data_IF_448288336442
#
_entry.id   IF_448288336442
#
_cell.length_a   1.000
_cell.length_b   1.000
_cell.length_c   1.000
_cell.angle_alpha   90.00
_cell.angle_beta   90.00
_cell.angle_gamma   90.00
#
_symmetry.space_group_name_H-M   'P 1'
#
loop_
_entity.id
_entity.type
_entity.pdbx_description
1 polymer ?
#
# COMPACT_ATOMS: atom_id res chain seq x y z
N UNK A 1 -9.88 -2.15 -15.22
CA UNK A 1 -8.77 -2.90 -15.50
C UNK A 1 -9.37 -4.51 -16.08
N UNK A 2 -10.62 -4.92 -16.04
CA UNK A 2 -11.29 -5.81 -16.33
C UNK A 2 -11.59 -6.16 -18.05
N UNK A 3 -11.10 -5.26 -18.60
CA UNK A 3 -11.23 -5.13 -19.98
C UNK A 3 -9.56 -5.40 -20.42
N UNK A 4 -8.87 -5.64 -19.80
CA UNK A 4 -7.64 -5.52 -20.43
C UNK A 4 -6.61 -7.36 -19.30
N UNK A 5 -6.27 -8.16 -20.62
CA UNK A 5 -5.58 -9.07 -20.93
C UNK A 5 -4.58 -9.25 -20.10
N UNK A 6 -3.87 -10.39 -19.49
CA UNK A 6 -2.45 -10.37 -18.66
C UNK A 6 -1.50 -10.11 -19.89
N UNK A 7 -1.79 -10.72 -21.09
CA UNK A 7 -0.71 -10.70 -22.12
C UNK A 7 -0.32 -8.98 -22.43
N UNK A 8 -1.76 -7.90 -22.77
CA UNK A 8 -1.50 -6.56 -23.29
C UNK A 8 -1.04 -6.36 -22.21
N UNK A 9 -1.42 -6.37 -20.30
CA UNK A 9 -1.03 -5.60 -19.68
C UNK A 9 0.66 -5.86 -19.09
N UNK A 10 1.32 -7.07 -19.39
CA UNK A 10 2.20 -7.66 -19.46
C UNK A 10 3.67 -6.94 -20.17
N UNK A 11 3.09 -6.70 -21.90
CA UNK A 11 3.28 -6.21 -22.06
C UNK A 11 3.79 -4.24 -22.81
N UNK A 12 2.97 -3.89 -21.72
CA UNK A 12 3.14 -1.99 -21.66
C UNK A 12 4.26 -1.93 -21.03
N UNK A 13 4.59 -1.02 -21.93
CA UNK A 13 5.93 0.06 -21.23
C UNK A 13 5.98 1.00 -20.27
N UNK A 14 5.82 0.85 -19.03
CA UNK A 14 5.74 1.93 -17.90
C UNK A 14 7.03 2.95 -18.20
N UNK A 15 6.53 4.32 -18.05
CA UNK A 15 7.68 5.08 -17.24
C UNK A 15 7.60 6.02 -16.42
N UNK A 16 9.11 6.15 -16.01
CA UNK A 16 8.73 7.47 -14.72
C UNK A 16 8.14 8.62 -15.50
N UNK A 17 7.41 9.28 -14.58
CA UNK A 17 7.36 10.41 -14.85
C UNK A 17 8.63 11.52 -14.77
N UNK A 18 8.88 12.12 -15.43
CA UNK A 18 9.92 13.04 -15.56
C UNK A 18 10.03 13.91 -14.16
N UNK A 19 9.03 14.99 -14.03
CA UNK A 19 8.99 15.85 -13.11
C UNK A 19 8.73 14.84 -11.44
N UNK A 20 9.41 13.20 -11.56
CA UNK A 20 8.97 12.87 -10.34
C UNK A 20 10.02 13.62 -9.09
N UNK A 21 9.67 13.37 -8.15
CA UNK A 21 8.72 12.82 -7.34
C UNK A 21 7.41 13.97 -7.23
N UNK A 22 6.09 13.82 -7.36
CA UNK A 22 4.72 14.65 -7.48
C UNK A 22 4.40 15.02 -5.97
N UNK A 23 4.79 14.28 -5.11
CA UNK A 23 4.34 14.82 -3.63
C UNK A 23 6.07 14.87 -2.83
N UNK A 24 5.78 15.86 -2.31
CA UNK A 24 7.67 15.75 -1.66
C UNK A 24 7.10 15.57 -0.41
N UNK A 25 7.84 14.74 0.88
CA UNK A 25 7.07 14.61 2.05
C UNK A 25 7.61 16.36 2.52
N UNK A 26 6.00 16.26 3.60
CA UNK A 26 5.91 17.77 4.35
C UNK A 26 7.32 17.78 5.28
N UNK A 27 7.81 19.06 5.79
CA UNK A 27 8.56 19.93 6.26
C UNK A 27 8.70 19.48 8.04
N UNK A 28 7.52 18.81 8.44
CA UNK A 28 7.41 18.11 9.68
C UNK A 28 7.12 16.36 9.87
N UNK A 29 7.68 16.27 8.95
CA UNK A 29 7.10 14.47 9.03
C UNK A 29 8.72 14.06 7.50
N UNK A 30 9.18 12.75 7.64
CA UNK A 30 10.08 12.22 7.19
C UNK A 30 9.31 11.45 6.19
N UNK A 31 8.18 11.03 6.38
CA UNK A 31 7.36 10.30 5.70
C UNK A 31 6.10 10.53 4.59
N UNK A 32 5.88 10.56 3.63
CA UNK A 32 4.84 10.42 3.19
C UNK A 32 4.22 9.26 2.47
N UNK A 33 3.58 8.55 2.18
CA UNK A 33 3.70 6.85 1.90
C UNK A 33 2.50 6.53 2.12
N UNK A 34 2.17 5.65 0.85
CA UNK A 34 1.26 3.92 0.83
C UNK A 34 -0.37 5.12 0.07
N UNK A 35 -0.19 5.49 -1.07
CA UNK A 35 -0.63 6.61 -1.84
C UNK A 35 -1.81 5.49 -2.07
N UNK A 36 -3.16 5.50 -1.96
CA UNK A 36 -4.25 5.26 -2.90
C UNK A 36 -5.08 6.26 -3.52
N UNK A 37 -5.69 5.81 -4.63
CA UNK A 37 -6.14 6.87 -5.42
C UNK A 37 -8.18 6.83 -5.56
N UNK A 38 -8.50 7.74 -5.67
CA UNK A 38 -10.24 7.60 -6.60
C UNK A 38 -9.56 8.36 -7.86
N UNK A 39 -10.17 7.74 -9.37
CA UNK A 39 -10.18 8.69 -9.94
C UNK A 39 -11.25 9.72 -10.01
N UNK A 40 -11.21 10.45 -11.33
CA UNK A 40 -12.29 11.20 -11.52
C UNK A 40 -14.23 10.69 -11.43
N UNK A 41 -13.93 9.82 -11.92
CA UNK A 41 -15.08 8.78 -12.22
C UNK A 41 -15.66 8.52 -11.21
N UNK A 42 -14.92 8.03 -9.96
CA UNK A 42 -15.15 7.57 -8.74
C UNK A 42 -15.40 8.85 -7.56
N UNK A 43 -15.50 10.04 -7.79
CA UNK A 43 -15.44 11.48 -7.09
C UNK A 43 -16.66 12.42 -7.51
N UNK A 44 -17.52 12.73 -7.02
CA UNK A 44 -18.68 13.36 -6.76
C UNK A 44 -18.26 14.95 -7.20
N UNK A 45 -16.85 15.22 -7.33
CA UNK A 45 -16.45 16.57 -7.90
C UNK A 45 -15.61 16.30 -9.30
N UNK A 46 -15.61 15.19 -9.76
CA UNK A 46 -14.81 14.69 -11.06
C UNK A 46 -13.17 15.16 -10.92
N UNK A 47 -12.45 14.78 -9.59
CA UNK A 47 -11.46 15.51 -9.38
C UNK A 47 -10.46 14.22 -8.60
N UNK A 48 -9.55 14.03 -9.49
CA UNK A 48 -8.87 12.96 -8.68
C UNK A 48 -8.61 12.92 -7.14
N UNK A 49 -8.27 12.48 -6.13
CA UNK A 49 -8.17 12.51 -4.93
C UNK A 49 -7.02 10.94 -4.01
N UNK A 50 -5.99 11.67 -3.63
CA UNK A 50 -5.07 10.63 -3.38
C UNK A 50 -4.96 10.81 -1.46
N UNK A 51 -4.78 9.30 -1.52
CA UNK A 51 -4.95 9.48 0.25
C UNK A 51 -3.56 9.10 0.20
N UNK A 52 -2.99 9.57 1.45
CA UNK A 52 -1.89 9.05 1.84
C UNK A 52 -1.21 9.28 3.69
N UNK A 53 0.08 8.96 4.45
CA UNK A 53 0.00 8.66 5.32
C UNK A 53 1.12 9.87 5.98
N UNK A 54 1.17 10.10 7.07
CA UNK A 54 1.98 10.92 7.25
C UNK A 54 2.47 10.09 8.61
N UNK A 55 3.51 10.59 9.71
CA UNK A 55 3.35 10.26 11.20
C UNK A 55 2.33 11.25 12.10
N UNK A 56 1.46 11.51 11.17
CA UNK A 56 0.55 12.61 12.00
C UNK A 56 -0.87 11.64 11.83
N UNK A 57 -0.83 10.62 10.74
CA UNK A 57 -2.24 10.24 9.97
C UNK A 57 -2.15 10.44 8.80
N UNK A 58 -3.38 9.76 8.36
CA UNK A 58 -4.25 9.77 7.02
C UNK A 58 -4.54 11.19 6.38
N UNK A 59 -4.04 11.50 5.46
CA UNK A 59 -4.53 13.18 4.71
C UNK A 59 -5.12 12.84 3.08
N UNK A 60 -6.14 13.81 2.84
CA UNK A 60 -6.19 13.86 1.78
C UNK A 60 -6.17 14.55 0.57
N UNK A 61 -5.06 14.64 -0.49
CA UNK A 61 -4.94 15.60 -1.73
C UNK A 61 -5.76 15.41 -2.79
N UNK A 62 -5.93 16.80 -3.48
CA UNK A 62 -6.93 16.67 -4.85
C UNK A 62 -6.03 16.93 -5.73
N UNK A 63 -6.97 17.02 -6.78
CA UNK A 63 -5.81 17.40 -8.01
C UNK A 63 -6.90 17.12 -9.21
N UNK A 64 -6.94 17.97 -10.39
CA UNK A 64 -7.62 18.24 -11.50
C UNK A 64 -6.92 17.24 -12.51
N UNK A 65 -5.77 17.12 -12.96
CA UNK A 65 -4.84 16.32 -13.91
C UNK A 65 -4.53 15.05 -13.01
N UNK A 66 -4.31 14.65 -11.89
CA UNK A 66 -3.61 13.46 -11.19
C UNK A 66 -1.93 13.41 -11.06
N UNK A 67 -1.52 14.58 -11.49
CA UNK A 67 -0.32 14.74 -11.04
C UNK A 67 -0.06 16.44 -10.31
N UNK A 68 -0.88 17.35 -10.34
CA UNK A 68 -0.39 18.51 -9.24
C UNK A 68 -1.19 18.37 -8.12
N UNK A 69 -0.95 17.32 -7.45
CA UNK A 69 -2.13 17.28 -6.07
C UNK A 69 -1.82 18.62 -4.89
N UNK A 70 -3.23 19.22 -4.32
CA UNK A 70 -3.09 19.47 -3.51
C UNK A 70 -3.54 19.51 -2.21
N UNK A 71 -2.93 19.46 -1.38
CA UNK A 71 -3.18 18.94 0.36
C UNK A 71 -5.10 19.46 0.43
N UNK A 72 -5.70 18.83 0.73
CA UNK A 72 -7.31 19.50 0.88
C UNK A 72 -7.33 19.32 2.39
N UNK A 73 -7.05 18.27 2.99
CA UNK A 73 -7.05 17.91 4.74
C UNK A 73 -6.66 16.84 5.45
N UNK A 74 -6.65 16.91 6.82
CA UNK A 74 -6.33 15.46 7.44
C UNK A 74 -7.68 14.59 7.55
N UNK A 75 -7.92 13.83 7.47
CA UNK A 75 -9.04 12.72 7.50
C UNK A 75 -8.95 12.03 8.87
N UNK A 76 -8.38 11.53 9.29
CA UNK A 76 -7.88 10.44 10.92
C UNK A 76 -6.38 10.61 11.26
N UNK A 77 -6.42 10.85 12.61
CA UNK A 77 -5.50 10.44 13.59
C UNK A 77 -4.87 9.46 13.52
N UNK A 78 -3.71 8.56 13.84
CA UNK A 78 -3.26 7.86 14.75
C UNK A 78 -3.46 6.43 13.39
N UNK A 79 -3.89 6.83 12.16
CA UNK A 79 -3.69 6.05 10.58
C UNK A 79 -2.59 5.84 9.92
N UNK A 80 -2.22 4.69 9.21
CA UNK A 80 -0.95 4.51 8.25
C UNK A 80 -1.77 3.37 6.89
N UNK A 81 -1.16 3.63 5.92
CA UNK A 81 -1.12 3.11 4.78
C UNK A 81 -3.02 2.62 4.13
N UNK A 82 -3.60 3.78 4.05
CA UNK A 82 -4.81 3.94 3.62
C UNK A 82 -5.14 2.99 2.61
N UNK A 83 -6.22 2.47 2.18
CA UNK A 83 -7.09 2.11 1.06
C UNK A 83 -8.27 2.68 0.62
N UNK A 84 -8.99 3.32 0.29
CA UNK A 84 -9.95 4.47 -0.24
C UNK A 84 -10.87 3.61 -1.48
N UNK A 85 -11.77 2.94 -0.90
CA UNK A 85 -12.68 2.73 -2.03
C UNK A 85 -14.02 3.50 -2.05
N UNK A 86 -14.84 3.68 -3.13
CA UNK A 86 -16.08 3.63 -3.54
C UNK A 86 -16.89 2.38 -4.08
N UNK A 87 -18.25 2.01 -3.13
CA UNK A 87 -18.92 1.25 -3.63
C UNK A 87 -20.17 1.58 -3.19
N UNK A 88 -21.29 1.97 -4.23
CA UNK A 88 -22.55 1.85 -3.98
C UNK A 88 -22.71 3.29 -3.37
N UNK A 89 -22.10 4.17 -3.83
CA UNK A 89 -22.53 5.56 -3.34
C UNK A 89 -22.17 6.07 -1.98
N UNK A 90 -21.12 5.12 -1.44
CA UNK A 90 -19.85 5.43 -0.57
C UNK A 90 -18.94 5.04 -0.47
N UNK A 91 -18.04 6.18 0.37
CA UNK A 91 -16.57 5.89 0.34
C UNK A 91 -16.41 5.47 1.45
N UNK A 92 -15.38 4.04 1.25
CA UNK A 92 -14.72 3.22 2.33
C UNK A 92 -13.30 3.67 2.58
N UNK A 93 -13.17 4.31 3.60
CA UNK A 93 -11.61 4.63 3.88
C UNK A 93 -10.81 3.48 5.00
N UNK A 94 -10.53 2.17 4.08
CA UNK A 94 -9.52 1.03 4.99
C UNK A 94 -8.19 1.63 5.54
N UNK A 95 -7.66 1.62 6.68
CA UNK A 95 -6.22 2.14 7.12
C UNK A 95 -6.45 0.64 8.21
N UNK A 96 -4.79 0.86 8.58
CA UNK A 96 -4.00 0.42 9.60
C UNK A 96 -4.25 1.36 10.68
N UNK A 97 -4.86 0.90 11.96
CA UNK A 97 -4.74 1.90 13.13
C UNK A 97 -3.49 1.61 14.16
N UNK A 98 -3.12 2.68 14.49
CA UNK A 98 -2.02 2.46 15.24
C UNK A 98 -2.03 3.01 16.94
N UNK A 99 -1.29 2.47 17.92
CA UNK A 99 -0.95 3.31 19.04
C UNK A 99 -0.62 4.78 18.58
N UNK A 100 -1.00 5.59 20.16
CA UNK A 100 -0.41 7.30 20.04
C UNK A 100 0.92 7.20 18.92
N UNK A 101 1.60 8.50 18.76
CA UNK A 101 3.04 8.64 17.94
C UNK A 101 4.00 8.38 18.94
N UNK A 102 3.81 8.60 20.04
CA UNK A 102 4.86 8.54 21.26
C UNK A 102 5.11 7.10 21.47
N UNK A 103 4.37 6.24 21.29
CA UNK A 103 4.04 4.69 21.85
C UNK A 103 4.82 3.88 20.77
N UNK A 104 4.68 4.43 19.36
CA UNK A 104 5.09 3.87 18.12
C UNK A 104 6.86 4.61 18.08
N UNK A 105 7.15 5.45 18.44
CA UNK A 105 8.44 5.84 18.72
C UNK A 105 9.23 5.04 19.90
N UNK A 106 8.51 4.65 20.80
CA UNK A 106 8.94 3.74 22.62
C UNK A 106 8.95 2.46 21.72
N UNK A 107 8.23 1.90 20.83
CA UNK A 107 8.57 0.80 19.97
C UNK A 107 9.54 0.72 19.27
N UNK A 108 10.73 1.53 18.94
CA UNK A 108 11.87 1.52 18.78
C UNK A 108 12.64 1.23 19.74
N UNK A 109 12.76 1.08 21.38
CA UNK A 109 13.33 1.01 22.21
C UNK A 109 12.62 -0.56 23.17
N UNK A 110 11.38 -1.22 22.69
CA UNK A 110 11.26 -2.28 23.21
C UNK A 110 9.83 -1.98 23.56
N UNK A 111 8.87 -1.09 23.55
CA UNK A 111 7.47 -1.51 23.79
C UNK A 111 6.64 -2.03 22.84
N UNK A 112 6.21 -3.43 23.03
CA UNK A 112 5.26 -3.97 21.50
C UNK A 112 4.44 -3.18 20.62
N UNK A 113 5.19 -3.03 19.52
CA UNK A 113 3.95 -2.82 18.56
C UNK A 113 2.49 -3.33 18.62
N UNK A 114 1.45 -2.51 18.37
CA UNK A 114 0.05 -2.94 17.82
C UNK A 114 -0.37 -2.03 16.85
N UNK A 115 -1.00 -2.65 16.02
CA UNK A 115 -1.46 -2.10 15.02
C UNK A 115 -2.50 -3.09 14.62
N UNK A 116 -3.82 -2.55 14.07
CA UNK A 116 -5.23 -3.27 13.60
C UNK A 116 -5.39 -2.54 12.15
N UNK A 117 -6.61 -3.38 11.77
CA UNK A 117 -7.21 -2.55 10.49
C UNK A 117 -8.17 -2.38 11.09
N UNK A 118 -8.68 -0.86 10.71
CA UNK A 118 -10.08 -0.01 10.75
C UNK A 118 -10.54 0.24 9.71
N UNK A 119 -11.83 0.99 9.63
CA UNK A 119 -12.66 1.85 8.16
C UNK A 119 -13.32 2.51 8.77
N UNK A 120 -13.47 3.43 8.45
CA UNK A 120 -14.36 4.80 8.26
C UNK A 120 -15.05 5.00 6.63
N UNK A 121 -16.46 5.11 7.26
CA UNK A 121 -17.19 6.05 5.75
C UNK A 121 -17.76 7.67 5.75
N UNK A 122 -17.51 7.28 4.31
CA UNK A 122 -17.93 8.67 3.74
C UNK A 122 -19.01 9.16 2.53
N UNK A 123 -19.92 9.86 2.62
CA UNK A 123 -20.57 9.88 1.32
C UNK A 123 -20.04 11.30 0.45
N UNK A 124 -19.33 12.21 0.90
CA UNK A 124 -19.07 13.27 0.22
C UNK A 124 -17.93 13.91 0.15
N UNK A 125 -17.05 12.91 0.94
CA UNK A 125 -15.23 13.08 1.25
C UNK A 125 -14.96 14.36 1.87
N UNK A 126 -16.39 14.92 2.66
CA UNK A 126 -15.92 15.95 3.60
C UNK A 126 -16.37 15.55 5.00
N UNK A 127 -17.59 14.80 5.25
CA UNK A 127 -17.68 14.13 6.90
C UNK A 127 -17.32 12.32 6.76
N UNK A 128 -16.48 12.48 8.02
CA UNK A 128 -16.32 10.79 7.92
C UNK A 128 -16.94 10.10 9.45
N UNK A 129 -17.35 9.36 9.10
CA UNK A 129 -18.15 8.72 10.06
C UNK A 129 -16.99 8.55 10.88
N UNK A 130 -17.71 7.41 12.85
CA UNK A 130 -16.76 7.75 13.55
C UNK A 130 -16.22 5.97 13.27
N UNK A 131 -14.89 5.96 13.41
CA UNK A 131 -14.09 4.61 13.35
C UNK A 131 -14.43 3.50 14.09
N UNK A 132 -14.21 2.68 13.17
CA UNK A 132 -14.71 1.00 14.23
C UNK A 132 -13.12 -0.29 13.20
N UNK A 133 -13.39 -0.93 14.37
CA UNK A 133 -12.49 -2.06 13.76
C UNK A 133 -12.92 -3.29 12.53
N UNK A 134 -11.86 -3.78 11.86
CA UNK A 134 -12.43 -4.33 10.44
C UNK A 134 -11.69 -5.76 10.51
N UNK A 135 -11.03 -5.62 11.09
CA UNK A 135 -9.50 -6.71 11.22
C UNK A 135 -9.19 -7.14 12.32
N UNK A 136 -8.98 -7.19 13.35
CA UNK A 136 -8.06 -7.61 14.69
C UNK A 136 -7.81 -8.56 14.82
N UNK A 137 -6.51 -9.22 15.65
CA UNK A 137 -5.93 -10.11 16.17
C UNK A 137 -7.35 -11.43 16.14
N UNK A 138 -6.72 -12.28 15.51
CA UNK A 138 -7.31 -13.82 15.46
C UNK A 138 -6.57 -14.78 14.73
N UNK A 139 -5.28 -14.30 14.37
CA UNK A 139 -4.61 -15.87 14.25
C UNK A 139 -3.41 -15.96 15.00
N UNK A 140 -2.55 -16.59 14.90
CA UNK A 140 -1.06 -16.89 15.46
C UNK A 140 -0.08 -15.63 14.62
N UNK A 141 -0.35 -15.82 12.97
CA UNK A 141 1.00 -15.04 12.58
C UNK A 141 0.54 -13.56 12.08
N UNK A 142 -0.43 -13.02 13.07
CA UNK A 142 -0.45 -11.33 13.40
C UNK A 142 -0.03 -11.02 14.69
N UNK A 143 0.77 -12.21 15.05
CA UNK A 143 1.42 -11.51 16.55
C UNK A 143 2.82 -12.29 16.11
N UNK A 144 4.12 -11.44 17.02
CA UNK A 144 5.29 -12.15 17.21
C UNK A 144 5.81 -11.54 18.56
N UNK A 145 7.08 -11.69 18.76
CA UNK A 145 7.70 -11.10 20.02
C UNK A 145 7.64 -9.76 19.68
N UNK A 146 7.62 -9.14 18.93
CA UNK A 146 7.29 -7.56 18.77
C UNK A 146 6.33 -6.77 18.67
N UNK A 147 5.55 -7.72 18.83
CA UNK A 147 3.70 -7.33 19.11
C UNK A 147 2.97 -7.46 17.66
N UNK A 148 1.83 -7.41 17.84
CA UNK A 148 0.83 -7.70 16.98
C UNK A 148 0.77 -6.47 15.99
N UNK A 149 0.94 -6.89 14.52
CA UNK A 149 0.23 -6.38 13.09
C UNK A 149 -0.27 -6.96 12.20
N UNK A 150 -1.39 -5.75 12.11
CA UNK A 150 -2.37 -6.14 10.49
C UNK A 150 -2.45 -5.18 10.08
N UNK A 151 -1.73 -4.60 8.89
CA UNK A 151 -1.78 -3.60 8.00
C UNK A 151 -1.97 -3.37 6.60
N UNK A 152 -1.47 -2.48 5.98
CA UNK A 152 -1.81 -2.42 4.49
C UNK A 152 -3.19 -3.13 3.35
N UNK A 153 -4.00 -2.39 4.31
CA UNK A 153 -5.32 -3.03 3.30
C UNK A 153 -5.27 -2.58 2.17
N UNK A 154 -5.86 -3.65 1.39
CA UNK A 154 -6.02 -3.69 0.20
C UNK A 154 -7.40 -4.66 -0.50
N UNK A 155 -8.87 -3.68 -0.59
CA UNK A 155 -10.16 -4.18 -0.89
C UNK A 155 -10.52 -5.05 -2.46
N UNK A 156 -10.44 -5.73 -1.92
CA UNK A 156 -11.29 -5.92 -3.86
C UNK A 156 -12.62 -6.66 -3.65
N UNK A 157 -13.40 -6.43 -4.61
CA UNK A 157 -14.70 -6.59 -4.65
C UNK A 157 -14.79 -7.71 -5.99
N UNK A 158 -15.39 -9.10 -5.32
CA UNK A 158 -15.24 -10.05 -5.55
C UNK A 158 -17.19 -10.22 -6.40
N UNK A 159 -17.17 -11.23 -6.71
CA UNK A 159 -18.81 -11.53 -7.52
C UNK A 159 -20.29 -11.28 -6.12
N UNK A 160 -19.78 -11.87 -5.13
CA UNK A 160 -20.73 -12.37 -4.08
C UNK A 160 -20.32 -11.98 -2.80
N UNK A 161 -18.95 -11.71 -2.92
CA UNK A 161 -18.16 -11.08 -1.29
C UNK A 161 -17.52 -10.44 -1.66
N UNK A 162 -16.31 -9.73 -0.49
CA UNK A 162 -15.18 -8.95 -0.35
C UNK A 162 -14.40 -9.75 0.12
N UNK A 163 -13.04 -9.18 -0.48
CA UNK A 163 -11.71 -9.73 -0.04
C UNK A 163 -10.60 -8.93 0.17
N UNK A 164 -10.23 -8.77 1.62
CA UNK A 164 -9.82 -7.65 2.40
C UNK A 164 -8.33 -8.15 2.39
N UNK A 165 -6.84 -7.72 1.43
CA UNK A 165 -5.87 -8.45 1.77
C UNK A 165 -5.23 -7.56 2.73
N UNK A 166 -4.31 -7.93 3.11
CA UNK A 166 -3.81 -6.99 4.26
C UNK A 166 -2.05 -7.97 4.34
N UNK A 167 -1.24 -7.13 5.64
CA UNK A 167 -0.05 -7.49 5.94
C UNK A 167 0.18 -7.75 6.96
N UNK A 168 0.80 -8.52 7.28
CA UNK A 168 1.00 -9.45 9.06
C UNK A 168 2.61 -9.81 9.51
N UNK A 169 2.54 -9.72 11.28
CA UNK A 169 3.61 -9.97 11.69
C UNK A 169 4.40 -9.02 11.41
N UNK A 170 5.81 -9.15 12.21
CA UNK A 170 6.97 -8.02 11.77
C UNK A 170 8.46 -8.91 11.77
N UNK A 171 9.08 -7.83 10.58
CA UNK A 171 10.30 -8.62 10.68
C UNK A 171 11.09 -6.97 11.16
N UNK A 172 12.17 -7.29 11.75
CA UNK A 172 13.19 -6.67 11.91
C UNK A 172 14.31 -5.84 10.58
N UNK A 173 14.27 -4.65 10.10
CA UNK A 173 15.64 -4.58 9.39
C UNK A 173 16.58 -3.82 9.65
N UNK A 174 17.49 -4.75 10.13
CA UNK A 174 18.85 -4.24 10.79
C UNK A 174 19.79 -2.95 10.48
N UNK A 175 19.95 -2.95 8.98
CA UNK A 175 20.02 -1.62 8.16
C UNK A 175 19.03 -0.75 8.16
N UNK A 176 17.91 -0.64 8.63
CA UNK A 176 16.98 0.41 8.32
C UNK A 176 16.52 0.82 9.61
N UNK A 177 16.95 0.04 10.80
CA UNK A 177 16.53 0.35 12.72
C UNK A 177 14.65 0.41 12.25
N UNK A 178 13.43 -0.54 11.42
CA UNK A 178 12.33 -0.52 11.82
C UNK A 178 12.04 -1.77 10.93
N UNK A 179 10.98 -2.14 11.74
CA UNK A 179 9.96 -3.54 11.30
C UNK A 179 9.32 -3.16 9.95
N UNK A 180 9.12 -4.25 9.10
CA UNK A 180 8.61 -4.29 7.85
C UNK A 180 7.33 -5.17 8.05
N UNK A 181 6.78 -5.65 7.42
CA UNK A 181 5.66 -6.83 7.46
C UNK A 181 6.17 -8.09 6.83
N UNK A 182 6.14 -8.79 7.47
CA UNK A 182 6.40 -10.22 7.55
C UNK A 182 5.81 -11.16 6.11
N UNK A 183 4.12 -10.72 6.29
CA UNK A 183 3.50 -11.85 5.47
C UNK A 183 2.49 -10.91 5.30
N UNK A 184 1.66 -11.76 3.79
CA UNK A 184 0.01 -11.58 2.99
C UNK A 184 -0.38 -12.38 3.59
N UNK A 185 -1.86 -11.96 3.98
CA UNK A 185 -2.96 -12.63 4.32
C UNK A 185 -4.58 -11.99 3.70
N UNK A 186 -5.29 -12.98 4.05
CA UNK A 186 -6.19 -12.23 3.60
C UNK A 186 -7.52 -12.32 4.05
N UNK A 187 -8.84 -11.36 4.70
CA UNK A 187 -10.13 -12.20 5.24
C UNK A 187 -11.32 -11.44 4.16
N UNK A 188 -12.03 -12.37 4.21
CA UNK A 188 -13.53 -12.49 3.37
C UNK A 188 -14.85 -12.02 4.25
N UNK A 189 -15.52 -10.87 3.36
CA UNK A 189 -16.91 -11.07 4.12
C UNK A 189 -18.04 -10.58 2.99
N UNK A 190 -19.21 -11.01 3.55
CA UNK A 190 -20.10 -10.75 2.50
C UNK A 190 -20.69 -9.15 2.41
N UNK A 191 -20.07 -8.33 3.63
CA UNK A 191 -20.59 -6.91 3.71
C UNK A 191 -18.90 -6.35 3.48
N UNK A 192 -19.47 -5.24 3.31
CA UNK A 192 -17.66 -4.24 2.72
C UNK A 192 -17.23 -3.68 3.87
N UNK A 193 -17.86 -3.64 4.78
CA UNK A 193 -17.00 -2.65 6.14
C UNK A 193 -17.53 -3.46 7.55
N UNK A 194 -17.90 -5.07 7.48
CA UNK A 194 -17.38 -5.67 8.80
C UNK A 194 -17.73 -7.29 8.57
N UNK A 195 -17.44 -8.10 9.80
CA UNK A 195 -17.51 -9.48 9.45
C UNK A 195 -16.27 -10.02 8.91
N UNK A 196 -15.33 -9.63 9.10
CA UNK A 196 -14.04 -10.27 7.96
C UNK A 196 -13.47 -11.06 8.51
N UNK A 197 -13.42 -12.42 8.09
CA UNK A 197 -12.50 -14.08 8.53
C UNK A 197 -11.44 -14.07 8.21
N UNK A 198 -10.18 -13.74 8.65
CA UNK A 198 -8.93 -14.10 8.44
C UNK A 198 -8.84 -15.61 8.14
N UNK A 199 -8.25 -15.91 6.75
CA UNK A 199 -7.80 -17.55 6.58
C UNK A 199 -6.88 -17.86 7.60
N UNK A 200 -6.56 -19.53 7.62
CA UNK A 200 -5.76 -20.29 8.92
C UNK A 200 -4.28 -19.41 8.24
N UNK A 201 -3.60 -19.56 7.37
CA UNK A 201 -2.29 -19.55 7.28
C UNK A 201 -2.52 -18.38 6.03
N UNK A 202 -1.29 -17.92 6.10
CA UNK A 202 -0.83 -16.18 4.89
C UNK A 202 -0.61 -17.01 3.43
N UNK A 203 -0.97 -16.26 2.73
CA UNK A 203 -0.60 -16.77 1.07
C UNK A 203 0.54 -16.19 0.79
N UNK A 204 1.59 -15.34 1.21
CA UNK A 204 2.43 -15.08 0.91
C UNK A 204 3.51 -15.42 1.87
N UNK A 205 4.79 -15.59 2.25
CA UNK A 205 5.39 -15.63 3.51
C UNK A 205 7.11 -15.45 2.87
N UNK A 206 7.97 -15.15 3.22
CA UNK A 206 9.46 -14.75 2.77
C UNK A 206 9.94 -15.93 2.48
N UNK A 207 10.63 -16.45 1.59
CA UNK A 207 11.41 -17.31 1.12
C UNK A 207 13.06 -17.40 0.52
N UNK A 208 13.57 -17.50 1.58
CA UNK A 208 14.84 -17.43 1.55
C UNK A 208 16.17 -17.89 0.38
N UNK A 209 15.24 -18.18 -0.86
CA UNK A 209 15.24 -18.62 -1.68
C UNK A 209 15.40 -17.77 -2.87
N UNK A 210 14.26 -16.63 -2.52
CA UNK A 210 13.63 -15.55 -3.38
C UNK A 210 14.41 -14.69 -3.04
N UNK A 211 15.13 -14.09 -4.66
CA UNK A 211 15.47 -13.32 -5.01
C UNK A 211 15.33 -11.49 -4.35
N UNK A 212 13.47 -11.59 -4.59
CA UNK A 212 13.10 -10.42 -4.16
C UNK A 212 12.05 -10.32 -2.85
N UNK A 213 12.25 -11.55 -2.22
CA UNK A 213 11.42 -11.63 -1.14
C UNK A 213 12.23 -12.54 0.40
N UNK A 214 13.23 -12.42 0.45
CA UNK A 214 14.11 -13.13 1.76
C UNK A 214 14.21 -12.87 2.49
N UNK A 215 13.61 -11.32 2.49
CA UNK A 215 13.44 -11.02 4.63
C UNK A 215 11.81 -10.74 4.30
N UNK A 216 11.16 -10.45 4.17
CA UNK A 216 9.73 -10.14 4.48
C UNK A 216 8.68 -9.32 3.25
N UNK A 217 7.46 -9.43 3.34
CA UNK A 217 6.38 -8.60 2.48
C UNK A 217 6.22 -7.28 2.67
N UNK A 218 6.70 -6.19 2.76
CA UNK A 218 5.63 -5.12 3.19
C UNK A 218 4.04 -5.46 2.41
N UNK A 219 3.97 -4.73 1.26
CA UNK A 219 2.18 -5.29 0.82
C UNK A 219 1.66 -5.61 -0.21
N UNK A 220 0.40 -6.14 -0.78
CA UNK A 220 0.13 -6.98 -2.30
C UNK A 220 -1.57 -5.82 -2.32
N UNK A 221 -1.27 -5.63 -3.49
CA UNK A 221 -1.96 -4.89 -4.10
C UNK A 221 -2.56 -6.16 -5.27
N UNK A 222 -4.19 -6.28 -5.45
CA UNK A 222 -4.84 -7.49 -6.19
C UNK A 222 -5.87 -6.70 -7.23
N UNK A 223 -5.55 -7.06 -8.52
CA UNK A 223 -6.49 -6.18 -9.58
C UNK A 223 -6.70 -7.34 -10.42
N UNK A 224 -8.45 -7.38 -10.85
CA UNK A 224 -8.61 -8.21 -11.37
C UNK A 224 -8.74 -7.81 -12.88
N UNK A 225 -8.34 -8.75 -13.48
CA UNK A 225 -7.84 -8.05 -15.92
C UNK A 225 -9.05 -9.42 -16.14
N UNK A 226 -9.40 -9.19 -17.33
CA UNK A 226 -10.36 -10.02 -18.11
C UNK A 226 -10.21 -11.41 -17.74
N UNK A 227 -8.67 -11.88 -17.77
CA UNK A 227 -8.64 -13.24 -17.94
C UNK A 227 -7.97 -14.01 -16.67
N UNK A 228 -6.90 -13.04 -15.58
CA UNK A 228 -6.78 -13.95 -14.58
C UNK A 228 -6.90 -12.25 -13.42
N UNK A 229 -6.20 -12.41 -12.77
CA UNK A 229 -6.15 -11.56 -11.28
C UNK A 229 -4.02 -11.24 -11.51
N UNK A 230 -4.11 -10.11 -11.33
CA UNK A 230 -2.50 -9.69 -11.19
C UNK A 230 -2.26 -9.02 -9.52
N UNK A 231 -1.05 -9.53 -9.03
CA UNK A 231 -1.05 -8.53 -7.42
C UNK A 231 0.61 -7.80 -7.99
N UNK A 232 0.54 -6.49 -7.74
CA UNK A 232 1.68 -5.93 -6.83
C UNK A 232 2.32 -5.85 -6.10
N UNK A 233 3.13 -6.38 -5.66
CA UNK A 233 3.68 -6.97 -4.32
C UNK A 233 4.98 -6.60 -4.22
N UNK A 234 5.01 -5.19 -2.95
CA UNK A 234 6.29 -5.22 -1.92
C UNK A 234 6.75 -6.17 -1.52
N UNK A 235 8.10 -6.60 -2.03
CA UNK A 235 9.25 -7.55 -1.63
C UNK A 235 10.02 -6.73 -0.86
N UNK A 236 10.67 -7.21 -0.03
CA UNK A 236 11.56 -6.67 0.87
C UNK A 236 13.00 -7.64 1.18
N UNK A 237 13.97 -7.89 0.56
CA UNK A 237 15.44 -8.55 0.53
C UNK A 237 16.86 -7.92 0.92
N UNK A 238 17.48 -8.98 1.19
CA UNK A 238 18.40 -8.84 1.13
C UNK A 238 19.77 -9.27 0.40
N UNK A 239 20.57 -8.01 0.13
CA UNK A 239 21.25 -8.65 -1.18
C UNK A 239 22.77 -8.22 -0.47
N UNK A 240 23.58 -8.93 -0.31
CA UNK A 240 24.98 -8.80 0.71
C UNK A 240 24.73 -8.57 2.15
N UNK A 241 25.16 -7.26 3.13
CA UNK A 241 25.18 -6.83 3.73
C UNK A 241 23.70 -5.73 4.21
N UNK A 242 22.94 -5.75 2.75
CA UNK A 242 22.07 -4.15 2.88
C UNK A 242 20.67 -4.93 2.60
N UNK A 243 19.76 -4.03 3.00
CA UNK A 243 18.02 -4.34 2.09
C UNK A 243 17.83 -3.61 1.39
N UNK A 244 17.18 -4.14 0.23
CA UNK A 244 16.52 -3.55 -0.82
C UNK A 244 15.01 -4.02 -0.98
N UNK A 245 14.33 -2.80 -1.48
CA UNK A 245 13.44 -3.08 -1.81
C UNK A 245 12.71 -3.79 -3.63
N UNK A 246 11.62 -3.82 -3.81
CA UNK A 246 11.04 -4.07 -5.34
C UNK A 246 9.86 -4.40 -5.40
N UNK A 247 8.61 -3.73 -6.14
CA UNK A 247 7.59 -3.99 -6.53
C UNK A 247 7.47 -5.32 -7.83
N UNK A 248 7.18 -6.19 -7.26
CA UNK A 248 6.70 -7.28 -8.21
C UNK A 248 5.38 -7.61 -8.85
N UNK A 249 5.80 -7.78 -9.90
CA UNK A 249 4.58 -8.48 -10.60
C UNK A 249 4.23 -9.72 -10.83
N UNK A 250 3.05 -10.31 -9.95
CA UNK A 250 2.88 -11.67 -9.72
C UNK A 250 1.65 -11.65 -10.29
N UNK A 251 1.12 -13.16 -10.93
CA UNK A 251 0.08 -13.35 -11.82
C UNK A 251 -0.76 -13.96 -10.75
N UNK A 252 -2.23 -14.85 -11.23
CA UNK A 252 -2.81 -15.28 -10.24
C UNK A 252 -4.14 -15.86 -10.82
N UNK A 253 -4.46 -17.31 -10.92
CA UNK A 253 -6.44 -17.51 -11.41
C UNK A 253 -7.27 -17.20 -10.48
N UNK A 254 -7.06 -17.19 -9.53
CA UNK A 254 -8.26 -17.23 -8.16
C UNK A 254 -8.12 -16.31 -7.26
N UNK A 255 -6.96 -15.07 -7.44
CA UNK A 255 -6.64 -14.47 -6.82
C UNK A 255 -5.61 -14.78 -5.17
N UNK A 256 -5.64 -15.75 -4.82
CA UNK A 256 -4.89 -16.45 -3.92
C UNK A 256 -3.43 -17.25 -3.95
N UNK A 257 -3.38 -17.91 -4.86
CA UNK A 257 -2.32 -18.55 -5.25
C UNK A 257 -1.24 -17.34 -6.36
N UNK A 258 -0.66 -16.78 -5.93
CA UNK A 258 0.64 -16.50 -6.79
C UNK A 258 1.76 -16.70 -7.22
N UNK A 259 2.10 -16.44 -8.76
CA UNK A 259 3.18 -16.62 -9.05
C UNK A 259 3.86 -15.53 -9.41
N UNK A 260 5.11 -15.44 -9.30
CA UNK A 260 5.83 -14.37 -9.71
C UNK A 260 6.22 -14.45 -10.98
N UNK A 261 6.11 -13.27 -11.70
CA UNK A 261 6.47 -12.89 -13.30
C UNK A 261 7.85 -12.33 -13.25
N UNK A 262 7.61 -11.09 -13.01
CA UNK A 262 9.04 -10.21 -13.07
C UNK A 262 9.02 -8.94 -12.19
N UNK A 263 10.36 -8.30 -11.87
CA UNK A 263 10.57 -7.30 -11.03
C UNK A 263 9.46 -6.33 -12.02
N UNK A 264 8.34 -5.27 -11.11
CA UNK A 264 7.71 -4.08 -11.98
C UNK A 264 8.08 -3.08 -12.07
N UNK A 265 9.11 -2.68 -10.30
CA UNK A 265 9.76 -1.31 -10.65
C UNK A 265 10.84 -1.72 -9.24
N UNK A 266 11.96 -1.32 -9.32
CA UNK A 266 12.78 -1.46 -8.26
C UNK A 266 13.23 0.03 -8.42
N UNK A 267 14.12 -0.22 -7.32
CA UNK A 267 14.60 1.62 -6.78
C UNK A 267 16.04 1.74 -7.91
N UNK A 268 16.06 3.37 -8.10
CA UNK A 268 17.20 3.64 -9.25
C UNK A 268 16.96 5.33 -9.12
N UNK A 269 18.27 5.99 -9.57
CA UNK A 269 18.27 7.08 -9.56
C UNK A 269 18.03 7.85 -10.94
N UNK A 270 17.18 8.92 -10.15
CA UNK A 270 15.96 9.43 -11.15
C UNK A 270 17.13 10.90 -11.11
N UNK A 271 17.51 10.89 -12.73
CA UNK A 271 18.11 12.31 -13.10
C UNK A 271 19.16 12.80 -12.00
N UNK A 272 18.76 14.03 -11.43
CA UNK A 272 19.71 14.47 -10.72
C UNK A 272 19.43 13.93 -9.35
N UNK A 273 18.55 13.76 -8.78
CA UNK A 273 17.36 12.98 -7.60
C UNK A 273 17.69 11.66 -7.44
N UNK A 274 18.07 11.47 -6.10
CA UNK A 274 18.24 10.30 -5.11
C UNK A 274 17.13 9.79 -4.77
N UNK A 275 15.52 10.41 -4.34
CA UNK A 275 14.46 10.28 -4.18
C UNK A 275 13.84 9.03 -4.00
N UNK A 276 14.13 7.87 -4.58
CA UNK A 276 13.83 6.77 -4.85
C UNK A 276 14.90 5.56 -4.60
N UNK A 277 16.30 6.05 -4.48
CA UNK A 277 17.62 4.96 -4.69
C UNK A 277 17.47 4.30 -4.07
N UNK A 278 16.81 3.76 -2.73
CA UNK A 278 17.24 2.59 -1.51
C UNK A 278 16.01 1.88 -2.16
N UNK A 279 14.75 2.58 -1.54
CA UNK A 279 13.45 1.75 -1.87
C UNK A 279 12.38 2.51 -2.35
N UNK A 280 11.67 1.38 -2.95
CA UNK A 280 10.32 1.48 -3.55
C UNK A 280 9.32 0.36 -2.89
N UNK A 281 8.10 0.91 -2.60
CA UNK A 281 7.00 0.71 -1.57
C UNK A 281 5.97 0.10 -1.98
N UNK A 282 5.03 0.70 -1.03
CA UNK A 282 3.72 0.45 -1.43
C UNK A 282 3.29 1.30 -3.08
N UNK A 283 1.93 0.81 -3.63
CA UNK A 283 1.56 1.21 -4.81
C UNK A 283 0.70 1.49 -4.49
N UNK A 284 -0.74 2.03 -5.91
CA UNK A 284 -1.65 2.20 -6.40
C UNK A 284 -1.91 2.51 -7.56
N UNK A 285 -2.68 1.48 -8.57
CA UNK A 285 -2.46 1.51 -9.74
C UNK A 285 -3.94 1.52 -10.16
N UNK A 286 -3.89 2.67 -11.08
CA UNK A 286 -5.55 2.95 -11.78
C UNK A 286 -5.61 3.24 -13.21
N UNK A 287 -6.33 2.69 -13.28
CA UNK A 287 -7.03 3.32 -14.83
C UNK A 287 -7.52 4.49 -15.16
N UNK A 288 -7.57 5.22 -15.93
CA UNK A 288 -8.11 6.35 -16.37
C UNK A 288 -8.06 6.25 -17.99
N UNK A 289 -9.36 6.70 -18.47
CA UNK A 289 -9.25 6.98 -19.82
C UNK A 289 -7.92 5.54 -20.48
N UNK A 290 -7.53 6.31 -21.39
CA UNK A 290 -6.54 5.08 -21.74
C UNK A 290 -4.97 4.97 -21.55
N UNK A 291 -4.92 5.43 -20.43
CA UNK A 291 -3.48 5.48 -19.26
C UNK A 291 -3.66 4.69 -18.14
N UNK A 292 -2.89 3.63 -17.60
CA UNK A 292 -2.59 3.32 -16.40
C UNK A 292 -1.32 4.27 -15.74
N UNK A 293 -1.91 4.49 -14.80
CA UNK A 293 -1.15 5.27 -13.64
C UNK A 293 -0.73 4.43 -12.34
N UNK A 294 0.33 4.36 -12.06
CA UNK A 294 0.82 3.73 -10.75
C UNK A 294 1.58 5.00 -9.85
N UNK A 295 0.65 5.13 -9.18
CA UNK A 295 1.62 5.76 -7.76
C UNK A 295 2.10 5.09 -6.38
N UNK A 296 3.00 5.32 -6.37
CA UNK A 296 3.91 4.46 -5.75
C UNK A 296 4.84 5.52 -4.32
N UNK A 297 5.00 4.80 -3.36
CA UNK A 297 5.80 5.95 -2.46
C UNK A 297 7.37 4.94 -2.94
N UNK A 298 8.19 6.12 -2.55
CA UNK A 298 9.62 5.66 -2.58
C UNK A 298 10.84 6.15 -1.95
N UNK A 299 11.91 5.53 -0.78
CA UNK A 299 13.10 5.98 0.06
C UNK A 299 14.00 6.55 -0.71
N UNK A 300 14.89 7.52 -0.19
CA UNK A 300 16.61 7.68 -0.90
C UNK A 300 17.50 7.17 -0.24
N UNK A 301 17.51 6.65 1.21
CA UNK A 301 18.30 5.96 1.98
C UNK A 301 17.85 5.21 3.08
N UNK A 302 18.50 4.01 3.55
CA UNK A 302 17.87 2.98 4.37
C UNK A 302 17.88 3.94 5.79
N UNK A 303 18.72 4.61 6.35
CA UNK A 303 18.54 5.09 7.53
C UNK A 303 17.57 5.97 8.26
N UNK A 304 17.30 5.26 9.17
CA UNK A 304 15.71 6.19 9.97
C UNK A 304 15.86 7.44 9.80
N UNK A 305 16.78 8.19 10.24
CA UNK A 305 16.79 9.43 10.61
C UNK A 305 16.94 10.30 9.29
N UNK A 306 17.50 9.60 8.41
CA UNK A 306 18.30 10.68 6.95
C UNK A 306 17.23 9.78 6.02
N UNK A 307 16.30 9.14 5.99
CA UNK A 307 15.75 8.44 4.75
C UNK A 307 14.42 9.86 5.09
N UNK A 308 13.86 9.49 3.45
CA UNK A 308 12.77 10.57 3.25
C UNK A 308 12.11 9.93 2.23
N UNK A 309 10.77 9.86 2.88
CA UNK A 309 9.92 9.17 1.74
C UNK A 309 9.09 10.41 0.92
N UNK A 310 8.69 9.80 -0.13
CA UNK A 310 8.04 11.22 -1.51
C UNK A 310 7.19 10.15 -2.38
N UNK A 311 6.27 10.45 -2.96
CA UNK A 311 5.11 9.59 -3.68
C UNK A 311 5.78 10.03 -5.57
N UNK A 312 5.81 9.39 -5.69
CA UNK A 312 6.27 8.90 -7.41
C UNK A 312 5.06 8.48 -8.19
N UNK A 313 5.15 8.76 -9.71
CA UNK A 313 4.18 8.55 -10.71
C UNK A 313 5.01 7.46 -12.00
N UNK A 314 4.34 6.71 -12.16
CA UNK A 314 4.60 5.80 -13.11
C UNK A 314 3.60 5.31 -14.14
N UNK A 315 3.77 5.05 -15.46
CA UNK A 315 2.66 5.26 -16.07
C UNK A 315 2.91 4.63 -17.66
N UNK A 316 1.52 4.09 -18.11
CA UNK A 316 1.95 3.08 -19.41
C UNK A 316 0.66 3.98 -20.56
N UNK A 317 0.89 3.69 -21.57
CA UNK A 317 -0.17 4.08 -22.30
C UNK A 317 -0.95 3.00 -22.68
N UNK A 318 -2.24 2.67 -23.20
CA UNK A 318 -2.68 1.48 -23.21
C UNK A 318 -3.52 1.38 -24.75
#
# INVERSE_FOLDING_TARGET
MENITFEEFNNLEFKLYDNNPIIKNPLNSFVIADPSVLTPTCSHDNKFHLFCHTFFGVYMYSSDDGINFKKVKKVTNRAMRPNINYIDGTYYLFYERTKPVICNLLSLIGLKWKSEIYCTESTDLKTWCKTYPVITKSRDYHEDIRGISISNPFLLKLKENYRLYYSCGLTFINDCGFCEPTHISFAESKTVNKEYNSIEKPIISPDENSKFLNLCSGCLKVYKLKDCYIGLQNGIFKDGSKSHSAIMLLKSQDGINFEFVKPFLIPQKCGKSNWMAQYVYACCLIKCENKLSLYFNARNVSNNLFGRESIGLFEAEL
#
